data_IF_970028863647
#
_entry.id   IF_970028863647
#
_cell.length_a   1.000
_cell.length_b   1.000
_cell.length_c   1.000
_cell.angle_alpha   90.00
_cell.angle_beta   90.00
_cell.angle_gamma   90.00
#
_symmetry.space_group_name_H-M   'P 1'
#
loop_
_entity.id
_entity.type
_entity.pdbx_description
1 polymer ?
#
# COMPACT_ATOMS: atom_id res chain seq x y z
N UNK A 1 31.76 -8.45 -2.11
CA UNK A 1 31.64 -6.62 -1.94
C UNK A 1 30.12 -6.69 -1.88
N UNK A 2 29.71 -6.63 -0.82
CA UNK A 2 28.11 -5.93 0.21
C UNK A 2 27.34 -5.55 -0.81
N UNK A 3 26.23 -5.86 -1.24
CA UNK A 3 24.67 -5.43 -2.32
C UNK A 3 24.28 -4.33 -1.14
N UNK A 4 25.18 -3.15 -0.73
CA UNK A 4 24.39 -2.39 0.04
C UNK A 4 22.69 -1.93 -0.59
N UNK A 5 21.80 -2.18 0.12
CA UNK A 5 20.38 -2.14 0.43
C UNK A 5 20.55 -0.54 0.65
N UNK A 6 20.56 0.66 -0.79
CA UNK A 6 20.21 2.30 -0.38
C UNK A 6 19.47 2.43 -0.01
N UNK A 7 19.26 3.34 1.38
CA UNK A 7 18.44 3.53 2.28
C UNK A 7 17.63 4.44 0.86
N UNK A 8 16.43 4.56 0.80
CA UNK A 8 15.84 6.12 0.26
C UNK A 8 15.85 7.18 1.60
N UNK A 9 15.58 8.36 1.18
CA UNK A 9 15.42 8.99 1.46
C UNK A 9 14.63 9.38 3.49
N UNK A 10 13.77 8.93 3.03
CA UNK A 10 13.06 8.60 4.44
C UNK A 10 13.32 7.60 5.28
N UNK A 11 13.63 6.65 4.71
CA UNK A 11 14.47 5.64 5.54
C UNK A 11 15.81 5.78 5.97
N UNK A 12 16.54 6.93 5.32
CA UNK A 12 17.51 7.46 5.43
C UNK A 12 18.03 8.27 6.72
N UNK A 13 16.48 9.43 6.78
CA UNK A 13 16.29 10.21 8.03
C UNK A 13 15.51 9.42 8.67
N UNK A 14 14.90 8.59 9.21
CA UNK A 14 14.17 7.88 9.95
C UNK A 14 15.67 6.64 11.27
N UNK A 15 16.37 6.14 9.94
CA UNK A 15 17.67 5.70 9.97
C UNK A 15 18.40 6.49 10.99
N UNK A 16 19.00 7.93 10.40
CA UNK A 16 19.30 8.70 11.28
C UNK A 16 18.72 9.38 12.76
N UNK A 17 17.28 9.68 12.72
CA UNK A 17 16.93 9.55 14.25
C UNK A 17 16.95 8.14 14.87
N UNK A 18 16.98 7.02 14.48
CA UNK A 18 17.39 5.89 15.34
C UNK A 18 18.23 5.90 16.09
N UNK A 19 19.36 6.16 14.65
CA UNK A 19 20.68 5.73 15.94
C UNK A 19 20.85 7.18 16.54
N UNK A 20 20.71 8.44 16.27
CA UNK A 20 20.36 9.58 16.86
C UNK A 20 20.14 9.16 18.62
N UNK A 21 18.52 8.61 18.66
CA UNK A 21 18.22 8.00 19.88
C UNK A 21 18.60 7.08 20.63
N UNK A 22 19.52 5.71 19.49
CA UNK A 22 20.13 5.33 20.09
C UNK A 22 21.77 5.54 21.46
N UNK A 23 22.08 6.53 20.17
CA UNK A 23 23.04 7.35 20.83
C UNK A 23 22.79 7.91 22.46
N UNK A 24 21.95 8.80 22.04
CA UNK A 24 21.32 9.49 23.21
C UNK A 24 20.85 8.67 24.61
N UNK A 25 20.45 7.45 23.85
CA UNK A 25 19.59 6.18 25.82
C UNK A 25 20.89 5.48 25.61
N UNK A 26 21.87 5.86 25.57
CA UNK A 26 23.18 4.89 26.54
C UNK A 26 23.17 5.08 27.71
N UNK A 27 23.34 4.25 28.22
CA UNK A 27 23.33 3.79 30.15
C UNK A 27 22.05 4.70 30.53
N UNK A 28 20.98 4.72 29.70
CA UNK A 28 19.60 4.52 30.44
C UNK A 28 18.63 4.16 29.55
N UNK A 29 17.33 3.66 30.37
CA UNK A 29 16.29 2.58 29.79
C UNK A 29 15.50 3.40 28.89
N UNK A 30 15.62 2.63 27.75
CA UNK A 30 14.82 3.07 26.64
C UNK A 30 14.25 2.12 25.71
N UNK A 31 12.96 1.92 25.14
CA UNK A 31 12.24 1.59 24.85
C UNK A 31 11.95 1.80 23.39
N UNK A 32 12.89 1.64 22.19
CA UNK A 32 12.52 2.38 20.59
C UNK A 32 11.80 0.97 19.80
N UNK A 33 10.95 1.39 19.24
CA UNK A 33 9.86 0.37 18.38
C UNK A 33 10.47 0.66 16.72
N UNK A 34 11.02 -0.03 16.35
CA UNK A 34 11.32 -0.22 14.87
C UNK A 34 10.42 -1.32 14.45
N UNK A 35 9.88 -0.59 13.07
CA UNK A 35 8.47 -1.37 12.40
C UNK A 35 9.21 -2.08 10.90
N UNK A 36 8.98 -2.82 10.28
CA UNK A 36 9.42 -3.27 9.16
C UNK A 36 9.21 -4.35 9.10
N UNK A 37 8.23 -4.15 7.94
CA UNK A 37 7.57 -5.94 7.14
C UNK A 37 8.29 -6.48 6.30
N UNK A 38 8.97 -5.66 5.32
CA UNK A 38 10.37 -6.06 4.71
C UNK A 38 11.44 -6.57 5.18
N UNK A 39 12.02 -7.63 5.53
CA UNK A 39 13.33 -8.37 6.13
C UNK A 39 14.25 -8.00 5.69
N UNK A 40 14.69 -8.13 4.31
CA UNK A 40 15.39 -7.38 3.99
C UNK A 40 15.81 -6.26 4.22
N UNK A 41 15.34 -5.27 4.10
CA UNK A 41 15.29 -3.67 4.59
C UNK A 41 15.64 -3.87 6.34
N UNK A 42 14.96 -4.46 7.41
CA UNK A 42 15.25 -4.90 8.41
C UNK A 42 16.70 -5.50 8.35
N UNK A 43 17.21 -6.30 7.44
CA UNK A 43 18.12 -6.97 7.72
C UNK A 43 20.17 -5.95 7.39
N UNK A 44 19.57 -4.75 6.59
CA UNK A 44 19.96 -3.97 5.86
C UNK A 44 20.69 -2.94 7.50
N UNK A 45 19.34 -2.51 7.84
CA UNK A 45 18.86 -0.97 8.61
C UNK A 45 19.52 -1.87 10.49
N UNK A 46 19.41 -2.77 10.62
CA UNK A 46 20.26 -3.74 11.49
C UNK A 46 21.84 -3.39 11.10
N UNK A 47 22.23 -4.22 10.29
CA UNK A 47 23.53 -4.94 10.44
C UNK A 47 24.17 -3.08 9.73
N UNK A 48 23.51 -2.43 9.29
CA UNK A 48 24.37 -1.12 9.27
C UNK A 48 24.67 -0.17 10.71
N UNK A 49 23.42 -0.16 11.57
CA UNK A 49 23.55 1.12 12.85
C UNK A 49 24.33 0.05 13.94
N UNK A 50 24.27 -1.13 13.37
CA UNK A 50 25.05 -2.45 14.73
C UNK A 50 26.67 -2.14 14.57
N UNK A 51 26.85 -1.67 13.06
CA UNK A 51 28.32 -1.76 12.37
C UNK A 51 28.55 -0.24 13.44
N UNK A 52 27.89 0.57 12.28
CA UNK A 52 28.30 1.88 13.17
C UNK A 52 28.47 2.26 14.98
N UNK A 53 27.45 1.37 15.19
CA UNK A 53 27.80 1.77 16.90
C UNK A 53 29.15 1.23 17.45
N UNK A 54 29.07 -0.30 16.71
CA UNK A 54 30.25 -1.00 17.46
C UNK A 54 31.59 -0.47 16.89
N UNK A 55 31.69 0.29 15.98
CA UNK A 55 32.96 1.45 15.18
C UNK A 55 33.18 2.37 16.52
N UNK A 56 32.01 2.94 16.97
CA UNK A 56 32.21 4.07 17.75
C UNK A 56 32.31 3.54 19.99
N UNK A 57 32.46 1.88 19.87
CA UNK A 57 33.05 1.32 20.87
C UNK A 57 31.90 0.80 21.56
N UNK A 58 30.14 0.63 21.23
CA UNK A 58 29.17 0.72 21.43
C UNK A 58 28.88 -0.72 21.42
N UNK A 59 28.77 -1.82 22.67
CA UNK A 59 28.49 -3.27 22.75
C UNK A 59 27.03 -3.34 22.07
N UNK A 60 26.58 -4.23 21.06
CA UNK A 60 25.34 -4.74 21.04
C UNK A 60 25.31 -5.92 21.09
N UNK A 61 23.84 -6.26 21.62
CA UNK A 61 23.37 -7.80 22.14
C UNK A 61 22.13 -7.86 21.08
N UNK A 62 22.08 -9.20 20.21
CA UNK A 62 20.96 -9.15 19.09
C UNK A 62 20.21 -10.22 20.39
N UNK A 63 18.90 -9.90 20.70
CA UNK A 63 18.40 -11.16 21.38
C UNK A 63 17.34 -11.72 20.53
N UNK A 64 16.93 -13.07 20.61
CA UNK A 64 15.76 -13.27 19.93
C UNK A 64 14.73 -13.78 20.71
N UNK A 65 13.14 -13.44 20.15
CA UNK A 65 12.38 -14.16 21.29
C UNK A 65 11.89 -15.85 20.98
N UNK A 66 11.97 -15.71 22.20
CA UNK A 66 11.56 -17.67 22.16
C UNK A 66 9.94 -17.84 21.66
N UNK A 67 9.68 -19.10 21.00
CA UNK A 67 8.46 -19.12 20.25
C UNK A 67 7.81 -19.69 21.94
N UNK A 68 8.27 -20.78 22.60
CA UNK A 68 7.62 -21.23 23.67
C UNK A 68 7.13 -20.23 24.95
N UNK A 69 8.31 -18.80 25.05
CA UNK A 69 8.03 -18.14 25.97
C UNK A 69 8.36 -16.60 25.67
N UNK A 70 7.41 -16.27 24.89
CA UNK A 70 7.65 -14.83 23.95
C UNK A 70 7.85 -13.60 25.00
N UNK A 71 8.94 -13.34 25.70
CA UNK A 71 8.88 -12.35 26.57
C UNK A 71 10.37 -11.60 26.41
N UNK A 72 10.11 -10.34 25.99
CA UNK A 72 11.39 -9.60 26.09
C UNK A 72 12.63 -9.70 27.21
N UNK A 73 12.10 -9.66 28.51
CA UNK A 73 12.51 -9.95 29.68
C UNK A 73 13.16 -11.38 29.79
N UNK A 74 12.82 -12.24 29.14
CA UNK A 74 13.39 -13.54 28.81
C UNK A 74 14.66 -13.69 27.82
N UNK A 75 14.28 -13.41 26.76
CA UNK A 75 15.53 -12.79 25.95
C UNK A 75 16.47 -12.08 26.59
N UNK A 76 16.20 -10.97 27.18
CA UNK A 76 17.28 -10.38 27.64
C UNK A 76 18.18 -11.14 29.30
N UNK A 77 16.95 -12.17 29.72
CA UNK A 77 18.16 -13.01 30.87
C UNK A 77 18.81 -14.00 29.70
N UNK A 78 18.23 -14.68 28.44
CA UNK A 78 19.32 -15.25 28.09
C UNK A 78 20.22 -14.98 26.88
N UNK A 79 20.17 -13.82 27.09
CA UNK A 79 21.09 -13.13 26.23
C UNK A 79 22.29 -12.51 26.63
N UNK A 80 22.31 -13.04 28.13
CA UNK A 80 23.10 -12.77 29.31
C UNK A 80 24.32 -10.96 29.53
N UNK A 81 23.32 -9.72 28.97
CA UNK A 81 23.65 -8.72 28.86
C UNK A 81 24.64 -8.78 30.35
N UNK A 82 25.99 -7.63 29.81
CA UNK A 82 26.72 -7.15 30.80
C UNK A 82 26.12 -5.97 30.91
N UNK A 83 26.07 -5.17 31.94
CA UNK A 83 25.64 -3.72 32.44
C UNK A 83 26.88 -3.07 32.25
N UNK A 84 27.00 -2.49 31.11
CA UNK A 84 28.14 -1.42 30.57
C UNK A 84 26.82 -0.40 30.26
N UNK A 85 27.36 1.52 30.31
CA UNK A 85 26.76 1.98 30.13
C UNK A 85 26.80 2.35 28.27
N UNK A 86 27.94 1.83 27.69
CA UNK A 86 28.13 2.08 26.29
C UNK A 86 27.34 0.77 25.76
N UNK A 87 26.19 0.11 25.57
CA UNK A 87 25.60 -0.76 25.38
C UNK A 87 24.18 -0.65 25.08
N UNK A 88 23.55 -1.38 23.70
CA UNK A 88 21.98 -1.17 23.42
C UNK A 88 21.84 -2.88 22.89
N UNK A 89 20.52 -3.12 23.06
CA UNK A 89 20.18 -4.66 22.19
C UNK A 89 18.82 -4.46 21.77
N UNK A 90 19.20 -5.41 20.22
CA UNK A 90 17.97 -5.19 19.46
C UNK A 90 17.67 -6.85 19.12
N UNK A 91 16.09 -6.60 19.69
CA UNK A 91 14.92 -7.48 20.03
C UNK A 91 14.18 -8.18 18.66
N UNK A 92 14.29 -9.36 18.08
CA UNK A 92 14.24 -10.25 17.12
C UNK A 92 13.37 -11.31 17.10
N UNK A 93 12.39 -11.74 16.48
CA UNK A 93 12.02 -12.91 16.15
C UNK A 93 10.14 -11.99 16.34
N UNK A 94 9.55 -11.22 16.23
CA UNK A 94 8.76 -11.08 16.81
C UNK A 94 7.46 -11.41 15.23
N UNK A 95 7.82 -11.35 13.95
CA UNK A 95 7.47 -11.44 12.76
C UNK A 95 7.10 -13.02 12.97
N UNK A 96 7.47 -14.21 13.63
CA UNK A 96 7.05 -15.25 14.09
C UNK A 96 5.43 -15.24 14.81
N UNK A 97 5.21 -13.93 15.19
CA UNK A 97 4.06 -14.26 16.25
C UNK A 97 2.86 -13.65 15.54
N UNK A 98 3.12 -13.09 14.11
CA UNK A 98 1.91 -12.57 13.26
C UNK A 98 1.87 -13.65 12.56
N UNK A 99 2.08 -15.25 12.41
CA UNK A 99 1.77 -15.98 11.65
C UNK A 99 0.28 -16.70 12.21
N UNK A 100 -0.83 -16.34 11.07
CA UNK A 100 -2.33 -16.74 11.55
C UNK A 100 -2.57 -18.82 11.46
N UNK A 101 -2.03 -18.94 12.91
CA UNK A 101 -2.32 -20.32 13.15
C UNK A 101 -2.79 -20.33 14.34
N UNK A 102 -3.56 -21.10 14.56
CA UNK A 102 -4.04 -21.38 15.87
C UNK A 102 -3.16 -21.52 17.00
N UNK A 103 -1.77 -21.93 16.86
CA UNK A 103 -0.78 -21.84 18.02
C UNK A 103 -0.63 -21.02 17.62
N UNK A 104 -0.32 -20.25 17.27
CA UNK A 104 0.56 -18.89 17.06
C UNK A 104 -0.58 -17.69 17.83
N UNK A 105 -1.46 -17.88 17.73
CA UNK A 105 -2.41 -16.97 18.66
C UNK A 105 -2.39 -16.76 20.17
N UNK A 106 -2.20 -18.34 20.49
CA UNK A 106 -1.92 -18.14 21.90
C UNK A 106 -0.48 -17.64 22.58
N UNK A 107 0.07 -17.89 21.57
CA UNK A 107 1.67 -17.15 21.91
C UNK A 107 1.66 -15.70 21.59
N UNK A 108 0.92 -15.76 20.57
CA UNK A 108 0.52 -13.73 20.46
C UNK A 108 0.05 -13.02 21.63
N UNK A 109 -1.12 -13.67 22.14
CA UNK A 109 -1.25 -13.48 23.29
C UNK A 109 -1.21 -13.27 24.43
N UNK A 110 -0.25 -14.63 24.92
CA UNK A 110 1.21 -14.26 25.49
C UNK A 110 1.93 -13.07 25.84
N UNK A 111 2.25 -13.06 24.68
CA UNK A 111 3.34 -11.98 24.23
C UNK A 111 3.02 -10.29 24.50
N UNK A 112 1.92 -10.35 23.70
CA UNK A 112 1.42 -9.34 24.23
C UNK A 112 0.52 -8.84 25.91
N UNK A 113 0.47 -10.00 26.58
CA UNK A 113 0.18 -10.07 28.13
C UNK A 113 1.80 -10.10 28.45
N UNK A 114 2.78 -10.65 28.60
CA UNK A 114 3.99 -10.45 28.64
C UNK A 114 4.58 -8.49 28.72
N UNK A 115 4.09 -8.23 27.67
CA UNK A 115 4.65 -6.58 27.67
C UNK A 115 4.31 -5.95 28.24
N UNK A 116 2.58 -6.12 28.39
CA UNK A 116 1.95 -5.12 29.68
C UNK A 116 2.03 -5.46 30.83
N UNK A 117 2.85 -6.67 31.23
CA UNK A 117 3.38 -6.48 32.96
C UNK A 117 5.22 -6.57 32.83
N UNK A 118 5.67 -6.07 31.94
CA UNK A 118 7.33 -6.22 31.96
C UNK A 118 7.53 -4.88 32.23
N UNK A 119 6.87 -3.82 32.69
CA UNK A 119 7.15 -2.16 33.46
C UNK A 119 8.45 -2.35 34.49
N UNK A 120 8.18 -3.24 35.35
CA UNK A 120 9.10 -2.72 36.40
C UNK A 120 10.33 -3.97 35.78
N UNK A 121 10.10 -4.67 35.61
CA UNK A 121 11.17 -5.43 35.37
C UNK A 121 12.51 -5.23 34.42
N UNK A 122 12.05 -4.04 33.61
CA UNK A 122 12.68 -3.52 32.21
C UNK A 122 13.99 -2.36 33.55
N UNK A 123 13.36 -2.57 34.37
CA UNK A 123 13.68 -1.13 34.60
C UNK A 123 15.52 -1.53 35.30
N UNK A 124 15.50 -2.80 35.92
CA UNK A 124 16.64 -3.48 35.97
C UNK A 124 17.93 -3.41 34.31
N UNK A 125 17.91 -3.03 33.38
CA UNK A 125 18.46 -2.75 32.11
C UNK A 125 18.41 -1.87 31.53
N UNK A 126 19.23 -0.59 32.15
CA UNK A 126 19.29 0.61 31.57
C UNK A 126 20.27 0.64 30.17
N UNK A 127 19.64 0.56 29.83
CA UNK A 127 20.30 0.35 28.27
C UNK A 127 18.86 0.43 26.94
N UNK A 128 19.34 1.26 26.17
CA UNK A 128 18.70 1.65 24.54
C UNK A 128 18.03 0.55 24.19
N UNK A 129 17.00 -0.33 24.00
CA UNK A 129 15.91 -1.29 23.17
C UNK A 129 15.47 -0.81 22.36
N UNK A 130 16.07 -1.71 21.08
CA UNK A 130 15.12 -2.09 19.58
C UNK A 130 14.31 -3.08 19.57
N UNK A 131 13.20 -2.99 19.28
CA UNK A 131 12.32 -4.23 19.64
C UNK A 131 11.53 -3.64 18.05
N UNK A 132 11.94 -4.81 17.16
CA UNK A 132 11.59 -4.64 15.76
C UNK A 132 10.36 -5.87 15.84
N UNK A 133 9.32 -5.50 14.73
CA UNK A 133 8.04 -5.59 14.95
C UNK A 133 7.51 -5.61 13.53
N UNK A 134 6.71 -6.44 13.11
CA UNK A 134 5.86 -6.08 11.80
C UNK A 134 4.94 -4.96 12.09
N UNK A 135 4.27 -4.60 11.16
CA UNK A 135 3.23 -3.46 11.13
C UNK A 135 2.11 -3.99 11.67
N UNK A 136 1.26 -5.40 11.23
CA UNK A 136 0.56 -5.95 11.40
C UNK A 136 0.83 -6.11 13.42
N UNK A 137 1.93 -6.64 13.92
CA UNK A 137 2.05 -6.39 15.63
C UNK A 137 1.66 -5.21 16.34
N UNK A 138 2.18 -4.17 15.85
CA UNK A 138 2.34 -3.06 16.48
C UNK A 138 1.07 -3.09 16.80
N UNK A 139 -0.09 -2.74 15.63
CA UNK A 139 -1.42 -2.31 15.75
C UNK A 139 -1.81 -3.18 17.26
N UNK A 140 -1.77 -4.44 16.76
CA UNK A 140 -2.14 -5.18 18.53
C UNK A 140 -1.49 -4.60 19.47
N UNK A 141 -0.18 -4.35 19.60
CA UNK A 141 0.41 -3.65 20.84
C UNK A 141 -0.53 -2.81 21.51
N UNK A 142 -0.68 -1.48 20.24
CA UNK A 142 -1.10 -0.57 20.71
C UNK A 142 -2.65 -0.53 21.36
N UNK A 143 -3.60 -1.71 20.61
CA UNK A 143 -4.43 -2.30 21.11
C UNK A 143 -4.72 -3.46 22.27
N UNK A 144 -3.58 -3.93 23.01
CA UNK A 144 -3.45 -4.82 23.40
C UNK A 144 -2.92 -4.47 24.79
N UNK A 145 -1.94 -4.13 24.44
CA UNK A 145 -1.00 -3.36 25.46
C UNK A 145 -0.36 -2.02 25.73
N UNK A 146 -1.55 -1.03 26.08
CA UNK A 146 -1.19 0.04 26.41
C UNK A 146 -0.67 0.81 27.17
N UNK A 147 -0.08 0.37 28.23
CA UNK A 147 1.21 0.79 29.21
C UNK A 147 2.34 0.29 28.84
N UNK A 148 2.18 -0.70 28.33
CA UNK A 148 3.66 -0.87 27.26
C UNK A 148 4.00 0.34 25.97
N UNK A 149 2.57 0.33 25.37
CA UNK A 149 2.98 1.49 24.56
C UNK A 149 3.32 2.79 24.98
N UNK A 150 2.42 3.29 26.45
CA UNK A 150 3.22 4.75 26.77
C UNK A 150 4.63 4.73 27.26
N UNK A 151 5.17 3.77 27.18
CA UNK A 151 7.10 3.46 27.91
C UNK A 151 7.40 3.85 26.48
N UNK A 152 7.48 3.81 25.75
CA UNK A 152 8.37 3.94 24.48
C UNK A 152 8.88 4.89 24.08
N UNK A 153 9.92 5.23 23.90
CA UNK A 153 11.08 6.66 23.46
C UNK A 153 10.75 6.64 22.43
N UNK A 154 10.18 6.14 21.12
CA UNK A 154 10.09 6.17 19.87
C UNK A 154 9.47 5.46 18.90
N UNK A 155 9.19 5.52 18.44
CA UNK A 155 8.87 4.52 17.15
C UNK A 155 8.90 5.20 15.49
N UNK A 156 10.11 4.23 15.10
CA UNK A 156 10.90 4.21 14.35
C UNK A 156 10.18 3.10 12.68
N UNK A 157 9.18 4.18 11.82
CA UNK A 157 9.19 2.72 11.05
C UNK A 157 9.84 3.00 9.40
N UNK A 158 10.59 1.83 9.21
CA UNK A 158 10.97 1.64 7.99
C UNK A 158 10.45 0.93 7.57
N UNK A 159 9.31 2.08 6.68
CA UNK A 159 8.38 1.48 5.55
C UNK A 159 9.20 1.65 4.23
N UNK A 160 8.25 1.49 3.22
CA UNK A 160 9.04 2.53 2.04
C UNK A 160 8.32 3.74 2.46
N UNK A 161 9.32 4.88 1.90
CA UNK A 161 8.86 6.33 1.96
C UNK A 161 7.60 6.69 2.63
N UNK A 162 7.20 7.49 3.13
CA UNK A 162 5.79 8.31 3.38
C UNK A 162 6.44 9.19 2.56
N UNK A 163 5.25 9.60 1.45
CA UNK A 163 5.23 10.61 0.56
C UNK A 163 5.30 12.08 0.83
N UNK A 164 5.87 12.93 0.74
CA UNK A 164 6.02 14.25 1.23
C UNK A 164 5.53 15.13 -0.29
N UNK A 165 3.69 15.01 -0.13
CA UNK A 165 2.76 15.43 -0.84
C UNK A 165 3.32 16.60 -1.42
N UNK A 166 3.95 17.76 -0.93
CA UNK A 166 3.74 18.93 -1.21
C UNK A 166 5.05 19.19 -2.66
N UNK A 167 6.11 18.37 -2.45
CA UNK A 167 6.65 18.41 -3.56
C UNK A 167 6.64 17.20 -4.98
N UNK A 168 5.69 16.34 -4.71
CA UNK A 168 5.11 15.87 -6.20
C UNK A 168 4.40 16.42 -6.77
N UNK A 169 5.52 17.26 -8.12
CA UNK A 169 4.17 17.88 -9.26
C UNK A 169 3.65 16.70 -10.17
N UNK A 170 2.67 16.34 -9.37
CA UNK A 170 1.86 14.81 -10.31
C UNK A 170 0.86 15.56 -11.24
N UNK A 171 1.46 15.17 -12.91
CA UNK A 171 0.41 15.48 -13.61
C UNK A 171 -0.66 14.47 -13.46
N UNK A 172 -2.06 14.91 -12.56
CA UNK A 172 -3.13 13.81 -12.85
C UNK A 172 -3.51 13.76 -13.96
N UNK A 173 -3.84 12.87 -14.39
CA UNK A 173 -4.73 11.91 -15.18
C UNK A 173 -5.62 10.60 -14.19
N UNK A 174 -7.29 11.36 -14.54
CA UNK A 174 -8.04 10.27 -13.87
C UNK A 174 -7.89 9.36 -13.18
N UNK A 175 -6.70 9.06 -11.77
CA UNK A 175 -6.14 8.05 -10.87
C UNK A 175 -6.07 7.72 -9.37
N UNK A 176 -7.21 8.50 -8.82
CA UNK A 176 -7.03 7.74 -7.12
C UNK A 176 -8.54 7.30 -6.98
N UNK A 177 -9.02 6.74 -7.43
CA UNK A 177 -10.76 5.79 -6.22
C UNK A 177 -10.54 4.14 -6.10
N UNK A 178 -9.35 3.79 -5.85
CA UNK A 178 -9.20 2.26 -5.78
C UNK A 178 -8.91 1.92 -4.15
N UNK A 179 -8.53 3.28 -3.74
CA UNK A 179 -8.15 3.31 -2.10
C UNK A 179 -9.11 4.09 -1.06
N UNK A 180 -9.87 3.38 -0.72
CA UNK A 180 -11.23 3.29 0.69
C UNK A 180 -12.08 2.31 0.10
N UNK A 181 -12.53 1.99 1.36
CA UNK A 181 -12.44 1.47 2.75
C UNK A 181 -11.00 0.72 2.92
N UNK A 182 -10.83 0.79 4.31
CA UNK A 182 -9.81 0.32 5.11
C UNK A 182 -8.46 -0.30 4.85
N UNK A 183 -8.03 1.07 5.36
CA UNK A 183 -6.48 0.65 6.14
C UNK A 183 -5.31 0.64 5.17
N UNK A 184 -4.37 1.49 5.49
CA UNK A 184 -2.80 1.33 4.96
C UNK A 184 -2.19 1.97 3.84
N UNK A 185 -2.37 3.19 4.37
CA UNK A 185 -0.85 3.33 2.88
C UNK A 185 -0.27 2.42 1.66
N UNK A 186 -0.90 2.88 0.76
CA UNK A 186 0.02 2.23 -0.97
C UNK A 186 0.13 3.73 -1.42
N UNK A 187 1.67 3.93 -1.26
CA UNK A 187 2.30 4.64 -1.65
C UNK A 187 3.36 3.91 -3.04
N UNK A 188 3.61 4.93 -3.75
CA UNK A 188 4.29 4.11 -5.62
C UNK A 188 5.82 3.70 -5.14
N UNK A 189 6.33 2.81 -6.07
CA UNK A 189 7.38 2.20 -5.98
C UNK A 189 8.25 3.13 -6.15
N UNK A 190 9.03 3.74 -4.98
CA UNK A 190 10.91 4.25 -4.92
C UNK A 190 11.37 3.69 -5.86
N UNK A 191 10.84 2.18 -6.29
CA UNK A 191 11.92 1.48 -7.19
C UNK A 191 12.42 1.90 -7.95
N UNK A 192 12.90 2.58 -8.89
CA UNK A 192 13.21 2.50 -10.28
C UNK A 192 12.54 1.04 -10.68
N UNK A 193 11.68 0.79 -12.43
CA UNK A 193 11.59 -0.01 -13.03
C UNK A 193 12.74 -1.45 -12.98
N UNK A 194 14.12 -0.27 -13.69
CA UNK A 194 14.87 -1.07 -13.73
C UNK A 194 15.48 -1.83 -12.26
N UNK A 195 15.49 -1.27 -11.23
CA UNK A 195 15.44 -1.99 -9.91
C UNK A 195 14.53 -3.14 -9.85
N UNK A 196 13.46 -2.84 -10.00
CA UNK A 196 12.43 -4.00 -10.02
C UNK A 196 12.46 -5.26 -10.83
N UNK A 197 13.20 -4.60 -12.50
CA UNK A 197 13.27 -5.91 -13.25
C UNK A 197 14.85 -6.79 -12.76
N UNK A 198 15.71 -6.02 -12.10
CA UNK A 198 17.03 -6.47 -11.77
C UNK A 198 16.22 -7.50 -10.22
N UNK A 199 15.38 -7.06 -9.46
CA UNK A 199 15.15 -7.63 -8.07
C UNK A 199 14.19 -9.19 -8.89
N UNK A 200 13.31 -8.59 -9.64
CA UNK A 200 12.75 -9.96 -10.19
C UNK A 200 13.44 -10.99 -10.79
N UNK A 201 14.70 -10.85 -11.57
CA UNK A 201 16.03 -11.46 -12.13
C UNK A 201 16.21 -12.24 -11.03
N UNK A 202 16.44 -11.50 -9.62
CA UNK A 202 16.98 -12.21 -8.70
C UNK A 202 15.89 -13.47 -7.97
N UNK A 203 15.46 -12.80 -7.91
CA UNK A 203 13.63 -13.48 -7.47
C UNK A 203 13.66 -14.63 -8.21
N UNK A 204 13.81 -14.89 -9.41
CA UNK A 204 13.54 -15.62 -10.81
C UNK A 204 14.49 -17.16 -10.50
N UNK A 205 15.17 -16.49 -10.17
CA UNK A 205 16.82 -17.73 -9.46
C UNK A 205 16.72 -18.11 -8.69
N UNK A 206 16.19 -17.63 -7.73
CA UNK A 206 16.29 -18.05 -6.08
C UNK A 206 14.59 -18.90 -6.19
N UNK A 207 13.96 -18.59 -6.50
CA UNK A 207 12.77 -19.00 -5.91
C UNK A 207 11.67 -19.77 -6.95
N UNK A 208 12.09 -19.65 -8.32
CA UNK A 208 11.46 -19.77 -9.59
C UNK A 208 9.98 -19.12 -9.72
N UNK A 209 9.97 -18.95 -11.52
CA UNK A 209 8.52 -18.25 -11.82
C UNK A 209 7.48 -18.18 -11.06
N UNK A 210 6.91 -19.66 -10.59
CA UNK A 210 5.56 -19.92 -10.05
C UNK A 210 5.43 -19.85 -8.72
N UNK A 211 6.63 -18.84 -7.98
CA UNK A 211 6.35 -18.89 -6.13
C UNK A 211 5.76 -17.77 -6.15
N UNK A 212 4.74 -17.78 -4.82
CA UNK A 212 4.05 -16.76 -4.08
C UNK A 212 4.90 -15.77 -3.79
N UNK A 213 6.31 -15.93 -3.47
CA UNK A 213 6.71 -14.57 -3.11
C UNK A 213 7.41 -13.67 -4.19
N UNK A 214 7.23 -13.89 -5.25
CA UNK A 214 7.77 -13.48 -7.27
C UNK A 214 6.51 -12.41 -6.83
N UNK A 215 5.21 -12.96 -6.95
CA UNK A 215 3.93 -12.41 -7.30
C UNK A 215 3.99 -10.83 -6.89
N UNK A 216 4.42 -10.06 -5.76
CA UNK A 216 4.00 -8.59 -5.52
C UNK A 216 5.22 -8.09 -6.33
N UNK A 217 6.65 -8.66 -6.84
CA UNK A 217 7.04 -7.77 -7.60
C UNK A 217 6.52 -8.28 -9.13
N UNK A 218 6.19 -8.80 -9.86
CA UNK A 218 5.27 -8.98 -10.71
C UNK A 218 3.87 -8.04 -10.68
N UNK A 219 3.28 -7.75 -9.59
CA UNK A 219 2.06 -6.77 -9.43
C UNK A 219 2.55 -5.45 -9.41
N UNK A 220 3.74 -5.22 -8.85
CA UNK A 220 4.51 -3.75 -8.85
C UNK A 220 5.19 -3.45 -10.36
N UNK A 221 5.52 -4.67 -11.29
CA UNK A 221 6.33 -3.93 -11.73
C UNK A 221 4.99 -4.03 -13.67
N UNK A 222 4.09 -4.89 -13.25
CA UNK A 222 3.10 -4.56 -14.09
C UNK A 222 2.27 -3.70 -14.10
N UNK A 223 1.72 -2.89 -12.67
CA UNK A 223 1.35 -1.51 -12.66
C UNK A 223 2.04 -0.06 -12.68
N UNK A 224 3.22 -0.44 -12.50
CA UNK A 224 4.29 0.67 -13.27
C UNK A 224 4.30 0.87 -14.67
N UNK A 225 4.78 -0.34 -15.39
CA UNK A 225 4.80 -0.45 -16.73
C UNK A 225 2.72 0.24 -17.43
N UNK A 226 1.78 -0.10 -16.87
CA UNK A 226 0.87 0.19 -16.84
C UNK A 226 0.46 1.82 -16.89
N UNK A 227 1.12 2.27 -16.30
CA UNK A 227 0.77 3.62 -15.04
C UNK A 227 1.98 4.48 -16.42
N UNK A 228 3.20 3.87 -16.37
CA UNK A 228 4.11 4.90 -17.75
C UNK A 228 3.47 4.89 -19.24
N UNK A 229 2.70 3.79 -19.44
CA UNK A 229 1.77 3.60 -20.66
C UNK A 229 0.60 4.91 -20.66
N UNK A 230 0.22 4.92 -19.61
CA UNK A 230 -0.97 5.65 -19.64
C UNK A 230 -0.48 6.85 -19.43
N UNK A 231 0.73 7.50 -18.74
CA UNK A 231 1.03 8.94 -18.29
C UNK A 231 1.54 8.89 -19.73
N UNK A 232 1.98 8.28 -20.42
CA UNK A 232 2.70 8.58 -21.95
C UNK A 232 4.33 8.90 -21.79
N UNK A 233 4.44 8.15 -20.63
CA UNK A 233 6.06 8.58 -20.12
C UNK A 233 7.49 7.58 -20.77
N UNK A 234 6.79 6.98 -21.59
CA UNK A 234 6.98 5.73 -22.39
C UNK A 234 8.45 6.23 -23.72
N UNK A 235 9.29 5.54 -23.58
CA UNK A 235 10.21 6.00 -25.14
C UNK A 235 9.52 4.86 -26.07
N UNK A 236 8.96 3.72 -25.57
CA UNK A 236 8.78 2.61 -26.73
C UNK A 236 7.04 1.71 -25.84
N UNK A 237 6.24 2.54 -26.54
CA UNK A 237 4.68 2.24 -25.14
C UNK A 237 4.82 0.64 -25.97
N UNK A 238 4.69 0.11 -27.01
CA UNK A 238 4.35 -1.17 -27.71
C UNK A 238 5.02 -2.30 -26.34
N UNK A 239 6.60 -2.04 -26.88
CA UNK A 239 7.08 -2.68 -25.64
C UNK A 239 6.52 -2.45 -23.85
N UNK A 240 6.53 -1.43 -23.58
CA UNK A 240 5.72 -1.09 -22.08
C UNK A 240 4.19 -1.70 -21.92
N UNK A 241 3.84 -1.85 -23.25
CA UNK A 241 1.96 -2.43 -23.14
C UNK A 241 2.21 -3.79 -22.79
N UNK A 242 3.19 -4.75 -23.39
CA UNK A 242 3.54 -5.76 -23.58
C UNK A 242 3.87 -5.91 -22.27
N UNK A 243 4.83 -5.81 -21.51
CA UNK A 243 5.67 -5.59 -20.16
C UNK A 243 4.08 -5.90 -19.03
N UNK A 244 3.57 -4.88 -19.57
CA UNK A 244 2.69 -4.37 -18.35
C UNK A 244 1.87 -5.29 -18.50
N UNK A 245 1.36 -6.00 -19.51
CA UNK A 245 0.35 -7.48 -19.49
C UNK A 245 0.29 -8.45 -19.19
N UNK A 246 2.15 -8.83 -19.20
CA UNK A 246 2.80 -10.40 -18.85
C UNK A 246 3.00 -10.20 -17.50
N UNK A 247 3.60 -9.03 -16.80
CA UNK A 247 3.63 -9.01 -15.42
C UNK A 247 2.19 -8.97 -14.51
N UNK A 248 1.09 -8.20 -15.06
CA UNK A 248 0.05 -8.78 -14.47
C UNK A 248 -0.87 -10.03 -14.73
N UNK A 249 -0.43 -10.42 -16.03
CA UNK A 249 -1.47 -11.76 -15.75
C UNK A 249 -0.53 -12.60 -15.11
N UNK A 250 0.82 -12.46 -14.96
CA UNK A 250 1.69 -13.80 -13.90
C UNK A 250 1.29 -13.45 -12.79
N UNK A 251 1.00 -12.08 -12.01
CA UNK A 251 0.94 -11.71 -10.48
C UNK A 251 -0.61 -12.33 -10.35
N UNK A 252 -1.83 -12.14 -11.03
CA UNK A 252 -2.80 -12.69 -11.55
C UNK A 252 -2.97 -14.03 -11.11
N UNK A 253 -2.19 -15.09 -12.09
CA UNK A 253 -2.11 -16.50 -12.26
C UNK A 253 -1.50 -16.97 -10.86
N UNK A 254 -0.82 -16.72 -9.87
CA UNK A 254 -0.42 -16.54 -8.97
C UNK A 254 -1.42 -16.44 -7.59
N UNK A 255 -1.91 -14.93 -7.75
CA UNK A 255 -3.10 -14.63 -6.80
C UNK A 255 -4.42 -15.78 -6.71
N UNK A 256 -4.52 -16.39 -7.91
CA UNK A 256 -5.32 -17.28 -8.18
C UNK A 256 -5.21 -18.76 -7.66
N UNK A 257 -3.98 -18.78 -7.64
CA UNK A 257 -3.75 -20.20 -7.45
C UNK A 257 -3.56 -20.42 -5.80
N UNK A 258 -3.10 -18.88 -5.10
CA UNK A 258 -2.95 -18.93 -3.70
C UNK A 258 -3.88 -18.27 -3.38
N UNK A 259 -5.09 -18.43 -3.87
CA UNK A 259 -6.67 -16.94 -3.58
C UNK A 259 -6.31 -15.94 -2.44
N UNK A 260 -5.56 -15.29 -3.06
CA UNK A 260 -5.32 -13.94 -2.64
C UNK A 260 -6.23 -13.15 -3.57
N UNK A 261 -7.09 -12.79 -2.90
CA UNK A 261 -8.30 -12.46 -3.40
C UNK A 261 -7.83 -11.12 -3.72
N UNK A 262 -8.31 -10.28 -1.99
CA UNK A 262 -7.57 -8.88 -2.45
C UNK A 262 -6.94 -7.85 -3.42
N UNK A 263 -5.79 -8.91 -3.40
CA UNK A 263 -4.91 -8.96 -4.71
C UNK A 263 -5.09 -8.77 -6.02
N UNK A 264 -5.84 -9.80 -6.34
CA UNK A 264 -6.13 -10.54 -7.59
C UNK A 264 -7.10 -9.07 -7.89
N UNK A 265 -8.46 -8.51 -7.35
CA UNK A 265 -9.06 -7.43 -7.60
C UNK A 265 -8.26 -6.73 -8.30
N UNK A 266 -7.22 -6.04 -7.43
CA UNK A 266 -6.14 -5.06 -7.95
C UNK A 266 -5.62 -5.33 -9.02
N UNK A 267 -5.10 -6.14 -9.38
CA UNK A 267 -4.79 -6.73 -10.55
C UNK A 267 -5.07 -6.97 -11.76
N UNK A 268 -6.74 -7.19 -11.08
CA UNK A 268 -7.69 -7.36 -12.63
C UNK A 268 -8.37 -5.94 -13.01
N UNK A 269 -8.26 -4.91 -11.74
CA UNK A 269 -8.59 -3.48 -12.14
C UNK A 269 -7.12 -2.91 -12.63
N UNK A 270 -6.17 -3.05 -12.50
CA UNK A 270 -5.38 -2.26 -13.23
C UNK A 270 -4.89 -2.76 -14.53
N UNK A 271 -5.21 -4.45 -15.16
CA UNK A 271 -5.28 -4.54 -16.60
C UNK A 271 -6.21 -4.26 -17.51
N UNK A 272 -7.47 -4.07 -16.62
CA UNK A 272 -8.47 -3.85 -17.48
C UNK A 272 -8.81 -2.64 -16.98
N UNK A 273 -8.07 -1.87 -16.86
CA UNK A 273 -7.76 0.20 -16.57
C UNK A 273 -6.77 0.54 -18.16
N UNK A 274 -5.85 -0.41 -18.14
CA UNK A 274 -4.89 -0.32 -19.47
C UNK A 274 -5.54 -0.46 -20.18
N UNK A 275 -6.26 -1.86 -20.15
CA UNK A 275 -7.09 -2.26 -21.81
C UNK A 275 -8.30 -1.45 -21.94
N UNK A 276 -9.09 -0.49 -21.11
CA UNK A 276 -10.11 0.27 -21.36
C UNK A 276 -9.19 1.93 -22.44
N UNK A 277 -8.13 2.33 -21.68
CA UNK A 277 -7.13 3.37 -21.96
C UNK A 277 -7.10 2.78 -23.43
N UNK A 278 -6.14 2.04 -23.41
CA UNK A 278 -5.83 1.50 -25.29
C UNK A 278 -6.84 1.05 -26.29
N UNK A 279 -7.98 1.02 -25.85
CA UNK A 279 -9.83 1.31 -26.51
C UNK A 279 -9.77 -0.65 -26.14
N UNK A 280 -8.86 -1.47 -25.88
CA UNK A 280 -9.88 -3.14 -25.89
C UNK A 280 -10.67 -3.44 -24.79
N UNK A 281 -11.82 -3.00 -25.05
CA UNK A 281 -12.79 -2.81 -24.29
C UNK A 281 -13.52 -3.82 -23.97
N UNK A 282 -13.73 -5.13 -24.95
CA UNK A 282 -13.99 -6.34 -24.38
C UNK A 282 -12.96 -6.96 -23.38
N UNK A 283 -11.88 -6.58 -23.94
CA UNK A 283 -10.77 -7.31 -22.41
C UNK A 283 -11.02 -6.92 -21.28
N UNK A 284 -11.10 -5.26 -21.51
CA UNK A 284 -11.42 -4.79 -19.96
C UNK A 284 -12.97 -4.45 -19.47
N UNK A 285 -13.98 -4.94 -20.39
CA UNK A 285 -14.97 -5.44 -19.50
C UNK A 285 -15.36 -7.14 -18.97
N UNK A 286 -14.44 -7.60 -19.76
CA UNK A 286 -14.15 -9.05 -18.99
C UNK A 286 -13.16 -9.55 -17.43
N UNK A 287 -12.42 -8.55 -17.96
CA UNK A 287 -11.25 -8.20 -16.35
C UNK A 287 -12.25 -7.50 -15.07
N UNK A 288 -13.06 -6.39 -15.78
CA UNK A 288 -14.06 -5.98 -14.70
C UNK A 288 -15.24 -6.98 -14.41
N UNK A 289 -15.57 -7.90 -15.09
CA UNK A 289 -16.49 -8.90 -14.35
C UNK A 289 -16.29 -9.90 -13.73
N UNK A 290 -14.56 -10.18 -14.43
CA UNK A 290 -14.31 -11.68 -13.32
C UNK A 290 -13.93 -10.79 -11.87
N UNK A 291 -13.61 -9.43 -11.54
CA UNK A 291 -13.41 -8.50 -10.62
C UNK A 291 -14.51 -8.36 -9.72
N UNK A 292 -15.84 -7.96 -10.22
CA UNK A 292 -17.02 -8.00 -9.54
C UNK A 292 -17.34 -8.91 -9.32
N UNK A 293 -17.45 -10.23 -9.71
CA UNK A 293 -17.69 -11.77 -9.38
C UNK A 293 -16.52 -11.84 -7.95
N UNK A 294 -15.47 -12.07 -7.57
CA UNK A 294 -14.47 -11.77 -6.75
C UNK A 294 -15.11 -11.48 -5.29
N UNK A 295 -15.55 -9.45 -6.29
CA UNK A 295 -16.49 -8.78 -4.72
C UNK A 295 -17.66 -9.09 -4.07
N UNK A 296 -17.74 -9.96 -5.16
CA UNK A 296 -19.25 -10.26 -4.05
C UNK A 296 -19.03 -11.41 -3.00
N UNK A 297 -18.20 -12.17 -2.57
CA UNK A 297 -17.69 -12.71 -1.76
C UNK A 297 -16.92 -11.64 -0.66
N UNK A 298 -16.62 -10.54 -0.83
CA UNK A 298 -16.30 -9.50 -0.14
C UNK A 298 -17.36 -8.68 1.01
N UNK A 299 -17.52 -8.94 1.90
CA UNK A 299 -19.09 -8.06 2.19
C UNK A 299 -19.03 -6.59 2.57
N UNK A 300 -17.58 -5.61 2.50
CA UNK A 300 -17.49 -4.59 3.00
C UNK A 300 -17.03 -3.77 1.24
N UNK A 301 -16.80 -4.73 0.25
CA UNK A 301 -16.40 -3.37 -0.50
C UNK A 301 -17.18 -2.65 -1.18
N UNK A 302 -18.24 -2.00 -0.92
CA UNK A 302 -19.47 -1.67 -2.02
C UNK A 302 -18.81 -0.47 -2.78
N UNK A 303 -17.99 0.27 -2.16
CA UNK A 303 -17.63 1.46 -2.90
C UNK A 303 -16.56 1.07 -4.27
N UNK A 304 -15.97 -0.02 -4.11
CA UNK A 304 -15.38 -0.50 -5.62
C UNK A 304 -16.60 -1.39 -6.30
N UNK A 305 -17.47 -1.79 -5.76
CA UNK A 305 -18.39 -2.43 -7.16
C UNK A 305 -19.08 -1.03 -7.64
N UNK A 306 -19.35 0.24 -6.67
CA UNK A 306 -20.54 1.29 -7.88
C UNK A 306 -18.92 1.99 -8.54
N UNK A 307 -17.40 1.73 -8.06
CA UNK A 307 -16.47 2.60 -9.02
C UNK A 307 -16.63 1.21 -10.48
N UNK A 308 -16.84 0.18 -10.50
CA UNK A 308 -16.75 -0.81 -11.44
C UNK A 308 -17.72 -0.58 -12.50
N UNK A 309 -18.97 -0.67 -11.64
CA UNK A 309 -19.96 -0.56 -12.37
C UNK A 309 -19.43 0.80 -12.98
N UNK A 310 -19.82 2.41 -12.92
CA UNK A 310 -19.35 3.48 -13.77
C UNK A 310 -18.50 2.93 -14.56
N UNK A 311 -17.52 2.39 -14.51
CA UNK A 311 -16.35 2.05 -15.90
C UNK A 311 -16.98 1.41 -16.72
N UNK A 312 -17.86 -0.06 -16.37
CA UNK A 312 -18.56 -0.47 -17.22
C UNK A 312 -19.32 -0.10 -18.11
N UNK A 313 -19.90 1.79 -17.57
CA UNK A 313 -20.64 2.17 -17.72
C UNK A 313 -20.40 2.92 -19.35
N UNK A 314 -19.15 3.23 -18.92
CA UNK A 314 -17.78 4.19 -19.64
C UNK A 314 -17.96 3.15 -20.67
N UNK A 315 -17.94 1.98 -20.72
CA UNK A 315 -17.08 1.22 -22.08
C UNK A 315 -18.33 1.12 -22.88
N UNK A 316 -19.21 0.79 -22.32
CA UNK A 316 -20.79 0.40 -22.92
C UNK A 316 -21.12 2.18 -23.69
N UNK A 317 -20.77 3.54 -23.10
CA UNK A 317 -21.17 4.09 -23.45
C UNK A 317 -20.38 4.89 -24.68
N UNK A 318 -19.13 4.26 -24.52
CA UNK A 318 -17.75 4.30 -26.12
C UNK A 318 -17.69 3.30 -27.07
N UNK A 319 -18.78 2.22 -26.85
CA UNK A 319 -19.42 1.65 -27.73
C UNK A 319 -20.83 2.32 -28.73
N UNK A 320 -21.05 2.99 -27.77
CA UNK A 320 -22.52 3.55 -28.67
C UNK A 320 -24.03 2.88 -27.69
N UNK A 321 -23.69 1.76 -26.76
CA UNK A 321 -24.99 0.93 -26.12
C UNK A 321 -25.17 1.96 -25.09
N UNK A 322 -26.09 3.49 -25.27
CA UNK A 322 -26.32 4.50 -24.65
C UNK A 322 -27.14 4.06 -23.52
N UNK A 323 -27.92 3.14 -23.44
CA UNK A 323 -28.99 2.34 -22.63
C UNK A 323 -28.25 1.66 -21.70
N UNK A 324 -27.88 0.41 -21.85
CA UNK A 324 -26.72 -0.27 -20.83
C UNK A 324 -26.02 0.70 -20.08
N UNK A 325 -25.45 1.35 -20.46
CA UNK A 325 -24.54 2.47 -20.23
C UNK A 325 -25.32 3.37 -18.95
N UNK A 326 -26.56 3.88 -19.00
CA UNK A 326 -27.33 4.26 -18.48
C UNK A 326 -27.82 3.55 -17.35
N UNK A 327 -28.26 2.33 -17.64
CA UNK A 327 -28.19 1.42 -16.39
C UNK A 327 -27.50 1.00 -15.78
N UNK A 328 -26.04 1.16 -16.09
CA UNK A 328 -24.72 0.66 -15.11
C UNK A 328 -24.65 2.14 -14.42
N UNK A 329 -24.72 3.36 -15.08
CA UNK A 329 -24.51 4.48 -14.75
C UNK A 329 -25.13 4.50 -13.14
N UNK A 330 -26.71 4.31 -13.62
CA UNK A 330 -27.72 4.33 -11.94
C UNK A 330 -27.51 3.26 -11.33
N UNK A 331 -27.23 2.10 -11.24
CA UNK A 331 -26.77 1.29 -10.24
C UNK A 331 -25.29 1.69 -9.73
N UNK A 332 -24.44 2.21 -10.37
CA UNK A 332 -22.84 2.96 -9.61
C UNK A 332 -23.55 4.38 -8.74
N UNK A 333 -24.63 4.98 -9.04
CA UNK A 333 -24.61 6.37 -8.17
C UNK A 333 -25.99 6.23 -7.18
N UNK A 334 -26.67 5.21 -7.25
CA UNK A 334 -27.42 4.49 -6.50
C UNK A 334 -26.69 4.25 -5.30
N UNK A 335 -25.66 3.09 -5.48
CA UNK A 335 -24.85 2.32 -4.40
C UNK A 335 -23.84 3.92 -3.70
N UNK A 336 -23.21 4.48 -4.53
CA UNK A 336 -22.49 5.32 -3.96
C UNK A 336 -23.24 6.53 -2.90
N UNK A 337 -24.64 6.95 -3.78
CA UNK A 337 -25.79 7.90 -2.84
C UNK A 337 -25.86 6.84 -1.27
N UNK A 338 -25.78 5.60 -1.67
CA UNK A 338 -26.41 4.41 -0.25
C UNK A 338 -25.22 4.71 0.65
N UNK A 339 -23.99 4.59 0.33
CA UNK A 339 -22.97 4.60 0.73
C UNK A 339 -22.27 6.49 1.24
N UNK A 340 -22.85 7.48 0.88
CA UNK A 340 -22.38 8.44 1.36
C UNK A 340 -21.09 9.28 0.47
N UNK A 341 -20.66 8.45 -0.61
CA UNK A 341 -19.44 8.75 -1.31
C UNK A 341 -19.70 9.84 -2.51
N UNK A 342 -19.07 11.08 -1.93
CA UNK A 342 -19.68 12.59 -2.48
C UNK A 342 -18.83 12.37 -3.90
N UNK A 343 -17.51 11.66 -3.75
CA UNK A 343 -16.83 11.89 -4.50
C UNK A 343 -17.08 10.70 -6.08
N UNK A 344 -17.58 9.37 -5.25
CA UNK A 344 -17.97 8.44 -6.58
C UNK A 344 -19.53 9.13 -6.69
N UNK A 345 -20.08 9.83 -6.04
CA UNK A 345 -21.41 10.83 -6.53
C UNK A 345 -21.21 12.14 -7.69
N UNK A 346 -20.28 12.65 -7.26
CA UNK A 346 -19.67 13.75 -8.38
C UNK A 346 -19.25 13.02 -10.29
N UNK A 347 -18.42 12.02 -9.51
CA UNK A 347 -18.29 11.02 -11.41
C UNK A 347 -19.09 10.51 -11.62
N UNK A 348 -20.48 9.94 -11.10
CA UNK A 348 -21.67 9.07 -11.32
C UNK A 348 -22.56 10.46 -12.44
N UNK A 349 -22.73 11.67 -11.57
CA UNK A 349 -22.98 12.78 -12.27
C UNK A 349 -22.68 13.49 -13.61
N UNK A 350 -20.89 13.45 -13.52
CA UNK A 350 -20.14 13.77 -14.34
C UNK A 350 -20.39 12.70 -16.04
N UNK A 351 -20.70 11.32 -15.91
CA UNK A 351 -20.77 10.33 -16.54
C UNK A 351 -22.37 10.45 -17.17
N UNK A 352 -23.47 10.63 -16.48
CA UNK A 352 -24.37 11.01 -16.67
C UNK A 352 -24.88 12.01 -17.90
N UNK A 353 -23.47 13.07 -17.57
CA UNK A 353 -23.68 14.60 -18.51
C UNK A 353 -22.95 14.24 -19.63
N UNK A 354 -22.20 13.33 -19.71
CA UNK A 354 -21.37 12.69 -21.17
C UNK A 354 -22.20 11.96 -21.89
N UNK A 355 -22.90 10.82 -21.35
CA UNK A 355 -24.17 10.13 -22.03
C UNK A 355 -25.36 10.89 -22.66
N UNK A 356 -25.84 12.12 -21.66
CA UNK A 356 -26.89 12.65 -22.21
C UNK A 356 -26.54 13.39 -23.18
N UNK A 357 -25.23 14.27 -23.29
CA UNK A 357 -24.76 14.92 -24.50
C UNK A 357 -24.07 14.41 -26.05
N UNK A 358 -24.00 13.07 -25.57
CA UNK A 358 -23.85 11.73 -26.89
C UNK A 358 -25.28 11.55 -27.21
N UNK A 359 -26.44 11.76 -26.36
CA UNK A 359 -27.46 11.32 -27.10
C UNK A 359 -27.96 12.54 -27.34
N UNK A 360 -27.92 13.62 -27.58
CA UNK A 360 -27.93 15.30 -28.02
C UNK A 360 -28.84 16.08 -26.89
N UNK A 361 -29.01 15.54 -25.83
CA UNK A 361 -29.64 16.18 -24.62
C UNK A 361 -28.95 17.24 -23.74
N UNK A 362 -28.43 18.14 -24.62
CA UNK A 362 -27.43 19.59 -23.82
C UNK A 362 -27.85 20.31 -22.56
N UNK A 363 -29.16 20.59 -22.68
CA UNK A 363 -30.20 20.60 -21.46
C UNK A 363 -29.95 20.01 -19.87
N UNK A 364 -29.93 18.28 -20.10
CA UNK A 364 -29.88 17.19 -19.34
C UNK A 364 -28.60 17.28 -18.49
N UNK A 365 -27.75 17.21 -19.87
CA UNK A 365 -26.14 17.12 -20.05
C UNK A 365 -25.59 18.08 -18.89
N UNK A 366 -25.77 19.46 -19.27
CA UNK A 366 -25.42 20.94 -17.95
C UNK A 366 -25.85 20.54 -16.90
N UNK A 367 -27.39 19.89 -16.84
CA UNK A 367 -27.59 19.89 -14.96
C UNK A 367 -27.02 18.92 -14.11
N UNK A 368 -26.51 18.15 -15.18
CA UNK A 368 -25.74 17.00 -14.79
C UNK A 368 -24.44 16.82 -14.25
N UNK A 369 -23.46 18.20 -15.33
CA UNK A 369 -22.21 18.41 -15.34
C UNK A 369 -22.13 19.51 -13.87
N UNK A 370 -23.42 20.39 -13.47
CA UNK A 370 -23.06 21.34 -12.68
C UNK A 370 -23.42 20.65 -11.53
N UNK A 371 -24.61 19.13 -11.21
CA UNK A 371 -24.19 18.41 -10.37
C UNK A 371 -23.13 18.16 -9.86
N UNK A 372 -22.23 17.58 -10.83
CA UNK A 372 -21.19 16.87 -10.32
C UNK A 372 -19.76 18.35 -9.97
N UNK A 373 -19.69 19.09 -10.48
CA UNK A 373 -18.97 20.27 -10.38
C UNK A 373 -19.18 20.85 -9.22
N UNK A 374 -20.52 20.67 -8.69
CA UNK A 374 -21.01 21.76 -7.22
C UNK A 374 -20.46 20.69 -5.77
N UNK A 375 -20.13 19.37 -6.37
CA UNK A 375 -19.74 18.66 -4.96
C UNK A 375 -18.40 18.52 -5.07
N UNK A 376 -17.74 18.56 -6.52
CA UNK A 376 -16.34 18.54 -6.69
C UNK A 376 -16.00 19.77 -5.79
N UNK A 377 -16.73 20.74 -5.92
CA UNK A 377 -16.11 22.30 -5.24
C UNK A 377 -16.14 21.86 -3.48
N UNK A 378 -17.58 21.41 -3.13
CA UNK A 378 -17.89 21.12 -1.51
C UNK A 378 -16.73 20.29 -0.87
N UNK A 379 -16.00 19.61 -2.05
CA UNK A 379 -15.00 18.70 -1.61
C UNK A 379 -13.85 18.84 -1.45
N UNK A 380 -13.19 20.13 -2.20
CA UNK A 380 -12.22 20.93 -2.71
C UNK A 380 -11.23 20.14 -3.21
N UNK A 381 -11.86 19.19 -4.53
CA UNK A 381 -11.62 18.17 -5.23
C UNK A 381 -10.79 19.13 -6.61
N UNK A 382 -9.89 19.78 -6.45
CA UNK A 382 -9.44 20.77 -7.71
C UNK A 382 -8.99 20.33 -8.88
N UNK A 383 -8.33 19.46 -8.96
CA UNK A 383 -7.79 18.55 -9.96
C UNK A 383 -8.94 18.01 -10.72
N UNK A 384 -10.22 16.91 -10.53
CA UNK A 384 -11.31 16.82 -10.55
C UNK A 384 -12.14 17.63 -11.31
N UNK A 385 -12.26 18.93 -10.68
CA UNK A 385 -12.57 20.51 -10.98
C UNK A 385 -11.83 20.69 -12.73
N UNK A 386 -10.69 20.86 -12.72
CA UNK A 386 -10.37 21.02 -13.56
C UNK A 386 -10.85 20.11 -14.99
N UNK A 387 -10.46 18.94 -14.42
CA UNK A 387 -10.74 17.50 -15.31
C UNK A 387 -11.98 17.61 -15.56
N UNK A 388 -12.97 17.89 -15.35
CA UNK A 388 -14.52 18.19 -16.05
C UNK A 388 -14.61 19.72 -16.77
N UNK A 389 -13.94 20.38 -16.07
CA UNK A 389 -14.04 21.71 -17.13
C UNK A 389 -13.37 21.75 -18.32
N UNK A 390 -12.19 20.22 -18.34
CA UNK A 390 -11.63 20.86 -19.51
C UNK A 390 -12.41 19.87 -20.27
N UNK A 391 -12.79 18.53 -20.12
CA UNK A 391 -13.55 18.07 -21.00
C UNK A 391 -14.71 18.24 -21.51
N UNK A 392 -15.19 19.17 -20.65
CA UNK A 392 -16.93 20.01 -20.93
C UNK A 392 -16.49 20.91 -22.05
N UNK A 393 -15.64 22.24 -21.05
CA UNK A 393 -14.99 23.07 -22.22
C UNK A 393 -14.86 22.72 -24.28
N UNK A 394 -14.16 21.44 -24.10
CA UNK A 394 -13.78 20.79 -25.50
C UNK A 394 -15.23 20.43 -26.16
N UNK A 395 -15.88 19.84 -25.18
CA UNK A 395 -17.15 19.72 -25.37
C UNK A 395 -17.98 20.93 -25.81
N UNK A 396 -17.69 22.30 -26.12
CA UNK A 396 -18.83 23.22 -25.93
C UNK A 396 -18.05 24.00 -27.02
N UNK A 397 -16.70 23.21 -27.25
CA UNK A 397 -15.88 24.16 -29.24
C UNK A 397 -16.37 23.39 -30.15
N UNK A 398 -16.65 21.72 -29.58
CA UNK A 398 -16.80 20.96 -30.91
C UNK A 398 -18.15 21.15 -31.29
N UNK A 399 -18.52 22.27 -31.07
CA UNK A 399 -20.05 22.98 -31.76
C UNK A 399 -20.45 24.07 -32.36
N UNK A 400 -19.12 24.85 -31.86
CA UNK A 400 -18.59 26.16 -32.92
C UNK A 400 -18.30 26.46 -34.10
#
# INVERSE_FOLDING_TARGET
MSNLIVLNEENANTYDRLVVSLEAGLGTLQILIAVCDNSALKKEVISRYEAELEAQGVRVYRLALNLEEPSLLQALIDGKIEFNQQAIATALGAEKLSNLGASNREKLDSFLGYLQWTREALRGYPLPMVLWLPSALLVEIVKRAPDFWSWRGGVFNFGFAKFDFSKVQISYNRDFMLAQSDTSQRSSSVLSVRQLEDSLAEALTTWGEDSANIEPIYAQLGKLYADRVLDGKTDDRERETVLAETYLKRAIDIQKTYKRRSDLIHSLNSLAYMYKFLGYWDKAESLYKESLDELREEPYNKERIAFIWGVLGDIERNRGNWDAAESLYRQSLQLSTELGGLDLIAEGNFDFALLEKQRGNLTLAKQYYNKAKTIYQQLGAIKDLEFIEKEWNLIEQSES
#
